data_IF_391694806571
#
_entry.id   IF_391694806571
#
_cell.length_a   1.000
_cell.length_b   1.000
_cell.length_c   1.000
_cell.angle_alpha   90.00
_cell.angle_beta   90.00
_cell.angle_gamma   90.00
#
_symmetry.space_group_name_H-M   'P 1'
#
loop_
_entity.id
_entity.type
_entity.pdbx_description
1 polymer ?
#
# COMPACT_ATOMS: atom_id res chain seq x y z
N UNK A 1 -1.58 16.69 -25.92
CA UNK A 1 -1.58 15.45 -24.80
C UNK A 1 -2.90 15.80 -23.57
N UNK A 2 -3.77 14.79 -23.77
CA UNK A 2 -4.78 15.18 -22.47
C UNK A 2 -4.68 15.40 -21.05
N UNK A 3 -4.59 16.55 -20.83
CA UNK A 3 -4.12 17.02 -19.07
C UNK A 3 -4.70 16.02 -18.11
N UNK A 4 -5.41 15.06 -18.58
CA UNK A 4 -6.44 14.83 -17.68
C UNK A 4 -6.29 13.27 -16.67
N UNK A 5 -6.24 13.18 -15.69
CA UNK A 5 -6.13 12.38 -14.50
C UNK A 5 -7.40 11.06 -14.69
N UNK A 6 -7.70 9.92 -15.51
CA UNK A 6 -8.53 9.20 -15.31
C UNK A 6 -9.13 8.30 -14.14
N UNK A 7 -8.12 7.44 -13.12
CA UNK A 7 -7.72 6.65 -12.17
C UNK A 7 -6.82 7.40 -10.90
N UNK A 8 -7.64 8.20 -10.10
CA UNK A 8 -6.96 8.96 -9.08
C UNK A 8 -6.70 7.39 -7.59
N UNK A 9 -5.51 7.70 -7.18
CA UNK A 9 -5.57 6.51 -6.33
C UNK A 9 -5.09 7.41 -5.11
N UNK A 10 -5.28 7.29 -3.56
CA UNK A 10 -5.01 7.74 -2.26
C UNK A 10 -4.66 6.39 -1.53
N UNK A 11 -3.27 6.17 -1.05
CA UNK A 11 -2.52 5.20 -0.53
C UNK A 11 -2.25 5.90 1.18
N UNK A 12 -2.31 4.93 2.04
CA UNK A 12 -2.32 5.08 3.37
C UNK A 12 -0.94 4.80 3.93
N UNK A 13 -0.18 4.93 3.30
CA UNK A 13 1.16 4.66 3.25
C UNK A 13 2.13 4.62 2.18
N UNK A 14 3.57 4.90 1.94
CA UNK A 14 4.43 5.18 1.04
C UNK A 14 4.74 4.02 0.42
N UNK A 15 5.06 2.67 1.01
CA UNK A 15 5.02 1.20 0.52
C UNK A 15 3.81 0.87 0.12
N UNK A 16 2.64 1.12 0.03
CA UNK A 16 1.53 0.24 0.02
C UNK A 16 1.42 1.01 -1.56
N UNK A 17 1.90 2.44 -1.41
CA UNK A 17 1.37 3.31 -2.37
C UNK A 17 2.02 3.00 -3.60
N UNK A 18 3.40 2.53 -3.63
CA UNK A 18 4.48 2.22 -4.30
C UNK A 18 4.08 1.01 -4.96
N UNK A 19 4.02 -0.11 -4.26
CA UNK A 19 2.96 -1.32 -4.62
C UNK A 19 2.34 -1.57 -5.42
N UNK A 20 0.91 -0.41 -5.31
CA UNK A 20 -0.15 -0.04 -5.93
C UNK A 20 0.59 0.50 -7.69
N UNK A 21 1.01 1.43 -7.73
CA UNK A 21 1.53 2.12 -8.90
C UNK A 21 2.16 1.16 -9.63
N UNK A 22 3.63 -0.10 -9.25
CA UNK A 22 3.73 -1.23 -10.00
C UNK A 22 2.35 -1.60 -10.30
N UNK A 23 1.66 -2.13 -9.44
CA UNK A 23 0.63 -3.11 -10.05
C UNK A 23 0.12 -2.59 -11.27
N UNK A 24 -0.29 -1.30 -11.06
CA UNK A 24 -1.05 -0.49 -12.23
C UNK A 24 -0.16 -0.78 -13.66
N UNK A 25 1.34 -0.08 -13.26
CA UNK A 25 2.03 0.06 -14.28
C UNK A 25 2.72 -1.62 -15.09
N UNK A 26 2.63 -2.79 -14.26
CA UNK A 26 2.39 -3.92 -14.94
C UNK A 26 1.61 -4.13 -16.28
N UNK A 27 0.02 -3.42 -16.66
CA UNK A 27 -0.34 -3.36 -17.87
C UNK A 27 0.08 -2.68 -18.82
N UNK A 28 1.15 -1.88 -18.55
CA UNK A 28 1.82 -1.01 -19.51
C UNK A 28 1.28 0.57 -19.28
N UNK A 29 0.35 0.91 -18.29
CA UNK A 29 -0.46 2.23 -17.80
C UNK A 29 0.86 3.25 -17.41
N UNK A 30 0.55 4.22 -18.05
CA UNK A 30 1.77 5.38 -17.63
C UNK A 30 1.01 6.23 -16.11
N UNK A 31 1.65 5.99 -15.10
CA UNK A 31 1.29 5.93 -13.74
C UNK A 31 2.50 7.34 -13.12
N UNK A 32 1.85 7.57 -11.91
CA UNK A 32 2.60 8.82 -11.40
C UNK A 32 2.34 7.92 -9.95
N UNK A 33 3.73 8.25 -9.45
CA UNK A 33 3.71 8.23 -8.11
C UNK A 33 4.17 9.99 -7.31
N UNK A 34 3.19 10.04 -6.54
CA UNK A 34 3.09 11.26 -5.34
C UNK A 34 3.27 11.07 -3.83
N UNK A 35 4.44 11.56 -3.59
CA UNK A 35 4.92 11.47 -1.99
C UNK A 35 4.58 12.83 -1.46
N UNK A 36 2.97 12.97 -0.77
CA UNK A 36 2.11 13.87 -0.32
C UNK A 36 1.07 14.42 -1.45
N UNK A 37 0.46 15.98 -0.74
CA UNK A 37 0.27 16.66 -1.61
C UNK A 37 1.03 17.80 -1.60
N UNK A 38 1.51 18.07 -0.40
CA UNK A 38 2.99 19.41 -0.50
C UNK A 38 3.55 19.66 -1.88
N UNK A 39 3.08 21.22 -2.39
CA UNK A 39 3.87 21.36 -3.46
C UNK A 39 2.93 20.93 -5.25
N UNK A 40 2.00 19.93 -4.87
CA UNK A 40 1.22 20.16 -6.27
C UNK A 40 0.47 21.14 -6.48
N UNK A 41 0.27 21.38 -7.53
CA UNK A 41 -0.05 22.93 -8.27
C UNK A 41 -1.33 22.25 -9.16
N UNK A 42 -1.78 23.33 -10.12
CA UNK A 42 -2.79 23.02 -11.14
C UNK A 42 -1.74 22.77 -12.44
N UNK A 43 -0.59 22.84 -12.26
CA UNK A 43 -0.01 22.99 -13.18
C UNK A 43 1.26 22.04 -13.31
N UNK A 44 1.05 21.33 -11.86
CA UNK A 44 1.64 19.78 -11.89
C UNK A 44 1.30 18.58 -13.22
N UNK A 45 2.66 18.20 -13.77
CA UNK A 45 2.40 17.23 -14.53
C UNK A 45 1.54 16.26 -14.32
N UNK A 46 0.81 15.74 -14.91
CA UNK A 46 -0.34 14.28 -14.67
C UNK A 46 0.06 13.60 -15.52
N UNK A 47 -0.40 12.11 -15.14
CA UNK A 47 -0.37 10.84 -15.97
C UNK A 47 -1.94 10.15 -15.76
N UNK A 48 -2.48 9.79 -16.59
CA UNK A 48 -3.93 9.18 -16.88
C UNK A 48 -4.74 8.10 -15.10
N UNK A 49 -3.04 7.82 -14.91
CA UNK A 49 -3.28 7.31 -13.74
C UNK A 49 -2.15 8.07 -12.30
N UNK A 50 -3.09 8.82 -11.52
CA UNK A 50 -2.17 9.01 -10.30
C UNK A 50 -2.15 8.65 -9.26
N UNK A 51 -1.01 7.97 -8.71
CA UNK A 51 -1.42 7.49 -7.07
C UNK A 51 -0.22 8.04 -6.26
N UNK A 52 -1.57 9.08 -5.12
CA UNK A 52 -0.96 9.69 -3.64
C UNK A 52 -0.37 9.11 -2.57
N UNK A 53 0.72 9.15 -2.31
CA UNK A 53 1.23 8.34 -1.12
C UNK A 53 0.75 9.41 -0.25
N UNK A 54 0.25 9.28 1.29
CA UNK A 54 -0.23 9.57 2.49
C UNK A 54 0.62 8.76 3.50
N UNK A 55 1.13 9.22 4.92
CA UNK A 55 1.45 8.92 6.18
C UNK A 55 0.24 8.72 6.76
N UNK A 56 -0.37 8.03 6.63
CA UNK A 56 -2.12 8.17 7.51
C UNK A 56 -2.14 7.12 8.17
N UNK A 57 -1.80 5.79 7.77
CA UNK A 57 -2.62 4.52 8.67
C UNK A 57 -2.78 4.41 10.00
N UNK A 58 -1.64 5.00 10.77
CA UNK A 58 -1.74 5.13 12.25
C UNK A 58 -1.78 6.64 12.76
N UNK A 59 -2.40 7.57 11.96
CA UNK A 59 -2.47 8.85 12.17
C UNK A 59 -3.77 9.07 12.71
N UNK A 60 -4.00 10.40 14.12
CA UNK A 60 -5.60 10.52 13.80
C UNK A 60 -6.18 10.90 13.33
N UNK A 61 -7.58 10.22 13.35
CA UNK A 61 -8.64 10.52 12.46
C UNK A 61 -8.91 11.96 12.12
N UNK A 62 -8.86 12.59 12.28
CA UNK A 62 -9.50 13.79 11.75
C UNK A 62 -8.19 14.22 10.51
N UNK A 63 -6.66 13.89 11.20
CA UNK A 63 -5.51 14.21 10.14
C UNK A 63 -5.86 13.19 9.13
N UNK A 64 -6.22 11.98 9.22
CA UNK A 64 -6.30 11.17 8.07
C UNK A 64 -7.15 11.92 6.96
N UNK A 65 -8.71 11.94 7.68
CA UNK A 65 -9.43 13.07 6.93
C UNK A 65 -9.31 13.88 5.68
N UNK A 66 -8.24 14.98 6.91
CA UNK A 66 -7.79 16.24 6.52
C UNK A 66 -7.03 15.93 5.03
N UNK A 67 -6.09 15.04 5.48
CA UNK A 67 -4.98 15.22 4.52
C UNK A 67 -5.65 14.23 2.91
N UNK A 68 -6.78 13.18 3.16
CA UNK A 68 -7.19 12.51 2.25
C UNK A 68 -8.01 13.07 1.66
N UNK A 69 -8.84 14.02 2.11
CA UNK A 69 -9.69 15.01 0.98
C UNK A 69 -9.34 16.03 0.38
N UNK A 70 -7.92 16.43 0.95
CA UNK A 70 -6.96 17.12 0.13
C UNK A 70 -6.22 16.69 -0.69
N UNK A 71 -5.84 15.34 -0.69
CA UNK A 71 -5.67 14.50 -2.20
C UNK A 71 -6.91 14.24 -3.23
N UNK A 72 -8.65 14.11 -2.49
CA UNK A 72 -8.99 13.56 -3.36
C UNK A 72 -9.27 14.97 -4.36
N UNK A 73 -9.57 16.43 -3.37
CA UNK A 73 -10.02 17.51 -4.24
C UNK A 73 -9.30 17.74 -5.54
N UNK A 74 -7.55 17.95 -5.03
CA UNK A 74 -6.71 17.80 -6.19
C UNK A 74 -6.56 17.01 -7.23
N UNK A 75 -6.95 15.43 -6.90
CA UNK A 75 -7.17 14.35 -7.69
C UNK A 75 -8.62 14.93 -8.97
N UNK A 76 -9.28 15.12 -8.56
CA UNK A 76 -10.98 15.84 -8.68
C UNK A 76 -10.86 16.87 -9.76
N UNK A 77 -10.05 18.02 -9.60
CA UNK A 77 -9.58 19.06 -10.30
C UNK A 77 -8.77 19.20 -11.11
N UNK A 78 -7.96 17.64 -11.33
CA UNK A 78 -6.97 16.98 -12.16
C UNK A 78 -7.76 16.78 -13.40
N UNK A 79 -9.44 16.31 -12.95
CA UNK A 79 -10.23 15.64 -13.80
C UNK A 79 -10.14 13.95 -13.75
N UNK A 80 -9.59 13.52 -12.07
CA UNK A 80 -10.25 12.06 -11.90
C UNK A 80 -11.40 11.31 -12.10
N UNK A 81 -11.99 10.65 -13.04
CA UNK A 81 -13.29 10.03 -12.99
C UNK A 81 -13.43 8.69 -12.00
N UNK A 82 -12.20 8.27 -11.70
CA UNK A 82 -12.23 7.04 -10.80
C UNK A 82 -11.61 6.97 -9.35
N UNK A 83 -11.46 6.80 -8.56
CA UNK A 83 -11.14 6.77 -7.37
C UNK A 83 -10.50 5.64 -6.74
N UNK A 84 -9.64 5.21 -5.95
CA UNK A 84 -9.20 3.93 -5.05
C UNK A 84 -8.58 4.61 -3.76
N UNK A 85 -9.05 4.39 -2.98
CA UNK A 85 -8.78 4.35 -1.58
C UNK A 85 -7.82 2.87 -1.04
N UNK A 86 -6.46 2.79 -1.16
CA UNK A 86 -5.34 1.97 -1.00
C UNK A 86 -4.52 2.14 0.81
N UNK A 87 -5.27 0.75 1.13
CA UNK A 87 -4.46 0.17 2.43
C UNK A 87 -4.25 -0.78 2.41
N UNK A 88 -3.08 -1.72 3.84
CA UNK A 88 -2.66 -2.92 3.39
C UNK A 88 -3.46 -3.97 3.12
N UNK A 89 -2.71 -4.64 2.65
CA UNK A 89 -3.75 -6.38 2.36
C UNK A 89 -3.35 -7.00 4.08
N UNK A 90 -3.04 -6.81 4.68
CA UNK A 90 -3.18 -7.42 6.22
C UNK A 90 -4.38 -6.49 7.08
N UNK A 91 -4.82 -5.54 5.88
CA UNK A 91 -6.03 -4.63 6.80
C UNK A 91 -5.44 -3.50 7.60
N UNK A 92 -4.39 -4.04 8.48
CA UNK A 92 -3.97 -3.21 9.64
C UNK A 92 -4.69 -1.64 10.03
N UNK A 93 -5.60 -2.63 10.88
CA UNK A 93 -6.44 -1.10 11.74
C UNK A 93 -7.27 -1.98 12.36
N UNK A 94 -7.27 -1.47 13.94
CA UNK A 94 -7.81 -1.51 14.87
C UNK A 94 -9.88 -1.21 14.78
N UNK A 95 -10.18 -0.58 15.65
CA UNK A 95 -11.57 -0.35 15.61
C UNK A 95 -11.32 1.30 15.91
N UNK A 96 -10.42 1.94 16.48
CA UNK A 96 -10.34 3.52 15.59
C UNK A 96 -9.34 3.47 14.73
N UNK A 97 -9.31 2.26 13.66
CA UNK A 97 -8.63 2.48 12.49
C UNK A 97 -9.35 3.70 11.39
N UNK A 98 -8.06 4.05 10.73
CA UNK A 98 -8.82 5.05 9.26
C UNK A 98 -9.22 4.08 8.49
N UNK A 99 -9.00 3.00 7.94
CA UNK A 99 -9.65 2.51 6.71
C UNK A 99 -11.53 2.47 6.36
N UNK A 100 -12.20 2.46 7.59
CA UNK A 100 -13.41 2.90 7.29
C UNK A 100 -13.71 4.28 7.68
N UNK A 101 -13.23 5.51 8.42
CA UNK A 101 -13.88 6.54 8.30
C UNK A 101 -13.35 7.26 7.30
N UNK A 102 -12.27 6.99 6.73
CA UNK A 102 -11.67 7.25 5.47
C UNK A 102 -12.19 7.21 4.01
N UNK A 103 -13.03 5.80 4.31
CA UNK A 103 -13.58 5.20 3.10
C UNK A 103 -14.88 5.91 2.97
N UNK A 104 -16.13 5.90 3.77
CA UNK A 104 -16.95 6.94 4.61
C UNK A 104 -17.15 8.03 4.11
N UNK A 105 -15.98 8.96 4.38
CA UNK A 105 -15.74 10.59 3.95
C UNK A 105 -15.65 10.80 2.43
N UNK A 106 -14.55 9.76 1.55
CA UNK A 106 -14.41 9.69 0.14
C UNK A 106 -16.26 9.16 -0.16
N UNK A 107 -16.58 8.22 0.57
CA UNK A 107 -18.18 7.94 -0.61
C UNK A 107 -18.83 9.08 -0.01
N UNK A 108 -18.73 10.10 1.04
CA UNK A 108 -19.68 11.23 1.15
C UNK A 108 -19.54 12.28 -0.10
N UNK A 109 -18.27 12.81 0.08
CA UNK A 109 -17.97 13.99 -0.89
C UNK A 109 -17.60 13.27 -2.35
N UNK A 110 -17.53 12.22 -2.75
CA UNK A 110 -17.99 11.23 -4.22
C UNK A 110 -19.80 10.96 -4.75
N UNK A 111 -20.47 11.37 -4.15
CA UNK A 111 -21.64 11.34 -3.86
C UNK A 111 -21.78 9.55 -4.11
N UNK A 112 -20.82 8.43 -3.59
CA UNK A 112 -21.27 7.11 -3.67
C UNK A 112 -21.95 6.25 -3.16
N UNK A 113 -22.86 5.67 -2.91
CA UNK A 113 -23.34 4.82 -2.11
C UNK A 113 -23.22 3.55 -1.37
N UNK A 114 -22.24 2.95 -2.24
CA UNK A 114 -21.64 1.61 -2.02
C UNK A 114 -19.90 1.75 -2.72
N UNK A 115 -19.21 1.30 -1.88
CA UNK A 115 -17.77 0.63 -1.96
C UNK A 115 -17.63 -0.81 -1.70
N UNK A 116 -16.47 -1.62 -2.13
CA UNK A 116 -15.82 -2.81 -1.42
C UNK A 116 -14.80 -2.38 -0.86
N UNK A 117 -14.43 -3.75 -0.15
CA UNK A 117 -13.59 -3.15 0.77
C UNK A 117 -12.62 -5.35 0.28
N UNK A 118 -11.27 -5.20 -0.17
CA UNK A 118 -10.78 -6.14 -0.92
C UNK A 118 -9.27 -5.88 -0.75
N UNK A 119 -8.99 -6.07 0.51
CA UNK A 119 -7.32 -6.45 0.95
C UNK A 119 -6.87 -7.30 0.20
N UNK A 120 -7.34 -8.30 -0.06
CA UNK A 120 -6.81 -9.95 -0.96
C UNK A 120 -5.52 -9.63 -1.68
N UNK A 121 -4.48 -10.44 -1.62
CA UNK A 121 -3.58 -10.17 -2.24
C UNK A 121 -3.05 -11.71 -2.48
N UNK A 122 -3.16 -12.59 -3.19
CA UNK A 122 -2.85 -13.94 -3.55
C UNK A 122 -1.53 -14.06 -3.83
N UNK A 123 -0.85 -13.87 -4.50
CA UNK A 123 0.68 -13.64 -4.96
C UNK A 123 1.03 -13.60 -3.81
N UNK A 124 0.49 -13.13 -2.90
CA UNK A 124 1.49 -12.38 -1.41
C UNK A 124 0.79 -13.21 -0.23
N UNK A 125 -0.01 -14.37 -0.94
CA UNK A 125 -0.32 -15.18 0.40
C UNK A 125 -1.13 -14.70 1.03
N UNK A 126 -2.06 -13.99 0.51
CA UNK A 126 -3.39 -12.98 1.37
C UNK A 126 -4.44 -13.40 0.71
N UNK A 127 -5.25 -14.05 1.36
CA UNK A 127 -6.71 -15.10 1.15
C UNK A 127 -7.89 -14.13 1.39
N UNK A 128 -9.12 -13.97 1.31
CA UNK A 128 -10.34 -13.75 2.09
C UNK A 128 -11.05 -15.00 1.94
N UNK A 129 -11.96 -15.74 2.60
CA UNK A 129 -12.88 -16.82 2.54
C UNK A 129 -13.80 -16.73 3.43
N UNK A 130 -15.17 -16.62 3.38
CA UNK A 130 -16.76 -16.41 4.10
C UNK A 130 -15.75 -15.21 5.30
N UNK A 131 -15.29 -14.20 4.37
CA UNK A 131 -15.32 -12.45 5.10
C UNK A 131 -13.96 -12.87 6.09
N UNK A 132 -13.13 -13.87 6.24
CA UNK A 132 -11.87 -13.99 7.06
C UNK A 132 -10.70 -13.87 6.25
N UNK A 133 -9.51 -13.15 6.72
CA UNK A 133 -8.97 -12.88 6.01
C UNK A 133 -7.55 -13.99 6.87
N UNK A 134 -6.59 -14.51 5.24
CA UNK A 134 -5.86 -15.40 5.68
C UNK A 134 -4.15 -14.92 5.44
N UNK A 135 -3.40 -15.37 6.24
CA UNK A 135 -2.17 -15.01 5.81
C UNK A 135 -1.17 -16.13 5.63
N UNK A 136 -0.69 -16.69 4.45
CA UNK A 136 -0.30 -17.77 3.93
C UNK A 136 -1.69 -18.99 4.30
N UNK A 137 -0.94 -20.21 5.36
CA UNK A 137 -1.78 -21.00 5.67
C UNK A 137 -2.76 -20.60 6.80
N UNK A 138 -2.35 -19.72 7.60
CA UNK A 138 -2.92 -18.97 9.16
C UNK A 138 -4.07 -17.76 8.60
N UNK A 139 -4.58 -17.90 9.97
CA UNK A 139 -5.53 -16.67 10.06
C UNK A 139 -4.99 -15.74 10.13
N UNK A 140 -5.60 -14.09 9.80
CA UNK A 140 -5.26 -13.42 9.85
C UNK A 140 -4.75 -13.03 11.91
N UNK A 141 -5.82 -13.62 12.67
CA UNK A 141 -5.53 -13.39 13.90
C UNK A 141 -4.29 -14.53 14.94
N UNK A 142 -3.75 -15.23 13.60
CA UNK A 142 -3.19 -16.26 14.48
C UNK A 142 -1.42 -16.07 13.29
N UNK A 143 -1.33 -15.29 12.87
CA UNK A 143 -0.43 -14.92 12.31
C UNK A 143 0.61 -13.89 12.76
N UNK A 144 1.66 -13.63 12.55
CA UNK A 144 2.69 -12.87 13.25
C UNK A 144 2.28 -11.42 13.08
N UNK A 145 0.79 -10.99 12.17
CA UNK A 145 -0.03 -9.60 12.77
C UNK A 145 -0.96 -9.60 13.97
N UNK A 146 -0.83 -10.34 14.54
CA UNK A 146 -1.52 -10.93 15.59
C UNK A 146 -1.21 -9.44 16.66
N UNK A 147 0.08 -9.63 16.86
CA UNK A 147 0.40 -9.03 18.15
C UNK A 147 1.52 -7.49 17.12
N UNK A 148 1.22 -7.34 16.30
CA UNK A 148 1.54 -6.40 15.38
C UNK A 148 1.50 -5.12 16.57
N UNK A 149 2.85 -4.08 16.76
CA UNK A 149 2.86 -3.33 17.43
C UNK A 149 1.95 -1.86 17.73
N UNK A 150 2.00 -1.80 16.05
CA UNK A 150 1.07 -0.32 16.07
C UNK A 150 -0.28 -1.13 15.76
N UNK A 151 -0.70 -1.97 14.99
CA UNK A 151 -1.97 -2.54 14.88
C UNK A 151 -1.98 -3.72 14.89
N UNK A 152 -2.70 -4.41 15.78
CA UNK A 152 -2.67 -6.16 16.12
C UNK A 152 -3.88 -6.14 16.14
N UNK A 153 -3.58 -7.34 15.07
CA UNK A 153 -5.17 -7.99 14.42
C UNK A 153 -5.20 -8.81 15.07
N UNK A 154 -5.99 -9.14 16.14
CA UNK A 154 -6.37 -10.10 16.92
C UNK A 154 -7.85 -10.77 16.19
N UNK A 155 -8.09 -10.47 15.09
CA UNK A 155 -9.51 -11.19 14.28
C UNK A 155 -9.44 -10.75 12.88
N UNK A 156 -9.98 -11.59 12.51
CA UNK A 156 -9.60 -12.28 10.93
C UNK A 156 -10.80 -11.93 10.54
N UNK A 157 -11.70 -11.53 10.82
CA UNK A 157 -13.27 -11.51 10.66
C UNK A 157 -13.20 -9.86 9.65
N UNK A 158 -13.30 -9.69 8.61
CA UNK A 158 -12.65 -8.03 8.24
C UNK A 158 -14.23 -7.24 8.04
N UNK A 159 -15.87 -7.99 8.21
CA UNK A 159 -16.49 -7.51 8.56
C UNK A 159 -16.73 -7.05 10.25
N UNK A 160 -16.33 -7.79 10.86
CA UNK A 160 -16.12 -7.75 12.44
C UNK A 160 -15.16 -6.15 12.53
N UNK A 161 -14.21 -6.36 12.09
CA UNK A 161 -13.11 -5.30 12.05
C UNK A 161 -13.55 -3.89 11.46
N UNK A 162 -14.16 -4.21 10.54
CA UNK A 162 -14.68 -2.96 9.72
C UNK A 162 -15.93 -1.87 10.43
N UNK A 163 -17.11 -2.95 10.86
CA UNK A 163 -18.12 -2.14 11.46
C UNK A 163 -18.31 -1.25 12.39
N UNK A 164 -17.34 -1.31 13.83
CA UNK A 164 -17.00 0.09 14.41
C UNK A 164 -16.11 1.08 13.73
N UNK A 165 -15.71 0.67 12.67
CA UNK A 165 -14.62 1.78 11.78
C UNK A 165 -16.04 2.78 10.79
N UNK A 166 -16.93 2.14 10.91
CA UNK A 166 -17.95 2.40 9.99
C UNK A 166 -19.38 2.88 10.24
N UNK A 167 -20.40 3.83 9.85
CA UNK A 167 -21.82 3.99 10.43
C UNK A 167 -22.88 3.25 9.75
N UNK A 168 -22.45 3.27 8.51
CA UNK A 168 -23.60 2.22 7.63
C UNK A 168 -23.27 0.84 7.69
N UNK A 169 -23.71 -0.14 7.02
CA UNK A 169 -24.09 -1.67 7.33
C UNK A 169 -22.60 -2.36 6.86
N UNK A 170 -22.57 -3.20 7.07
CA UNK A 170 -21.46 -4.11 6.16
C UNK A 170 -21.73 -5.70 5.88
N UNK A 171 -21.71 -5.75 4.85
CA UNK A 171 -21.69 -6.80 4.30
C UNK A 171 -21.20 -7.78 3.29
N UNK A 172 -21.36 -8.90 2.65
CA UNK A 172 -20.20 -9.61 2.27
C UNK A 172 -21.06 -10.25 0.89
N UNK A 173 -20.10 -10.07 -0.20
CA UNK A 173 -19.78 -11.16 -1.16
C UNK A 173 -19.09 -12.49 -1.25
N UNK A 174 -19.73 -12.97 -1.21
CA UNK A 174 -18.81 -14.82 -0.76
C UNK A 174 -18.50 -15.35 -1.29
N UNK A 175 -17.54 -16.60 -0.95
CA UNK A 175 -16.78 -16.55 -2.06
C UNK A 175 -17.60 -17.80 -3.19
N UNK A 176 -18.48 -18.08 -2.81
CA UNK A 176 -19.85 -19.20 -3.44
C UNK A 176 -20.59 -18.00 -4.74
N UNK A 177 -20.18 -17.14 -4.16
CA UNK A 177 -20.96 -15.91 -5.13
C UNK A 177 -19.86 -15.63 -6.62
N UNK A 178 -18.86 -14.75 -5.85
CA UNK A 178 -17.60 -14.88 -6.59
C UNK A 178 -17.44 -15.97 -7.69
N UNK A 179 -17.28 -17.42 -7.40
CA UNK A 179 -17.13 -18.50 -8.01
C UNK A 179 -18.01 -18.32 -9.44
N UNK A 180 -19.31 -17.77 -9.32
CA UNK A 180 -20.17 -18.43 -10.24
C UNK A 180 -19.89 -16.82 -11.29
N UNK A 181 -18.97 -15.90 -10.88
CA UNK A 181 -18.34 -15.35 -12.51
C UNK A 181 -19.01 -13.60 -12.15
N UNK A 182 -18.85 -13.18 -12.76
CA UNK A 182 -18.61 -11.31 -12.95
C UNK A 182 -20.28 -10.86 -12.85
N UNK A 183 -21.07 -11.23 -13.50
CA UNK A 183 -22.74 -11.33 -13.08
C UNK A 183 -23.29 -11.77 -11.91
N UNK A 184 -22.59 -12.74 -11.57
CA UNK A 184 -23.49 -12.91 -10.05
C UNK A 184 -22.68 -12.12 -8.47
N UNK A 185 -21.51 -11.41 -8.86
CA UNK A 185 -21.08 -10.26 -8.34
C UNK A 185 -21.79 -9.06 -8.24
N UNK A 186 -21.98 -8.76 -9.38
CA UNK A 186 -22.53 -7.45 -9.46
C UNK A 186 -24.54 -7.69 -9.10
N UNK A 187 -24.46 -8.87 -9.56
CA UNK A 187 -26.03 -8.76 -9.08
C UNK A 187 -26.32 -8.95 -7.20
N UNK A 188 -25.26 -9.29 -6.40
CA UNK A 188 -24.90 -9.09 -5.29
C UNK A 188 -24.99 -7.67 -4.83
N UNK A 189 -24.10 -7.28 -5.31
CA UNK A 189 -23.29 -5.99 -5.02
C UNK A 189 -24.83 -5.51 -5.49
N UNK A 190 -25.72 -5.22 -6.29
CA UNK A 190 -27.00 -4.75 -6.38
C UNK A 190 -27.84 -5.05 -5.36
N UNK A 191 -27.73 -6.18 -5.21
CA UNK A 191 -28.97 -5.93 -4.02
C UNK A 191 -28.51 -6.13 -2.82
N UNK A 192 -27.23 -5.91 -2.03
CA UNK A 192 -26.85 -5.46 -0.99
C UNK A 192 -27.05 -4.20 -0.85
N UNK A 193 -26.72 -3.26 -2.17
CA UNK A 193 -27.63 -1.85 -2.24
C UNK A 193 -28.57 -1.37 -1.92
N UNK A 194 -29.35 -2.24 -2.61
CA UNK A 194 -30.57 -2.42 -2.12
C UNK A 194 -31.37 -2.49 -1.23
N UNK A 195 -30.43 -3.61 -0.20
CA UNK A 195 -30.66 -3.94 1.67
C UNK A 195 -30.18 -2.32 2.42
N UNK A 196 -29.54 -1.17 1.66
CA UNK A 196 -28.89 -0.10 2.23
C UNK A 196 -27.42 -0.38 2.96
N UNK A 197 -26.82 -1.42 2.28
CA UNK A 197 -25.63 -1.95 3.15
C UNK A 197 -24.61 -1.07 1.81
N UNK A 198 -23.67 -0.33 2.22
CA UNK A 198 -22.85 0.73 1.88
C UNK A 198 -21.61 0.00 1.60
N UNK A 199 -21.11 -0.83 2.75
CA UNK A 199 -19.66 -1.33 2.75
C UNK A 199 -19.74 -2.62 2.37
N UNK A 200 -18.47 -3.21 1.54
CA UNK A 200 -19.17 -4.64 0.60
C UNK A 200 -17.67 -5.13 1.24
N UNK A 201 -17.33 -6.29 2.17
CA UNK A 201 -16.04 -7.14 1.53
C UNK A 201 -16.80 -7.84 0.53
N UNK A 202 -15.39 -8.38 -0.06
CA UNK A 202 -15.54 -9.90 -0.89
C UNK A 202 -14.30 -10.42 -0.69
N UNK A 203 -14.89 -11.73 -0.78
CA UNK A 203 -14.11 -12.99 -0.84
C UNK A 203 -13.21 -13.39 -2.17
N UNK A 204 -11.77 -13.68 -1.87
CA UNK A 204 -11.24 -14.09 -2.87
C UNK A 204 -10.07 -15.12 -2.72
N UNK A 205 -9.43 -15.62 -3.37
CA UNK A 205 -8.42 -17.08 -2.72
C UNK A 205 -7.00 -17.05 -3.79
N UNK A 206 -7.75 -16.73 -4.88
CA UNK A 206 -6.53 -16.54 -6.30
C UNK A 206 -6.53 -15.32 -7.17
N UNK A 207 -5.81 -15.33 -7.86
CA UNK A 207 -5.65 -14.12 -9.25
C UNK A 207 -6.80 -14.32 -10.18
N UNK A 208 -7.62 -15.90 -10.41
CA UNK A 208 -8.90 -15.68 -11.14
C UNK A 208 -10.25 -14.88 -10.06
N UNK A 209 -9.95 -14.92 -8.94
CA UNK A 209 -11.17 -13.89 -8.52
C UNK A 209 -10.96 -12.85 -8.68
N UNK A 210 -9.30 -12.01 -8.51
CA UNK A 210 -9.35 -11.26 -8.64
C UNK A 210 -9.79 -9.93 -10.17
N UNK A 211 -9.56 -10.66 -11.20
CA UNK A 211 -10.20 -10.31 -12.41
C UNK A 211 -11.09 -10.52 -12.40
N UNK A 212 -12.22 -11.36 -12.03
CA UNK A 212 -13.88 -11.60 -11.90
C UNK A 212 -14.31 -10.29 -11.10
N UNK A 213 -13.91 -10.39 -10.11
CA UNK A 213 -14.28 -8.92 -9.06
C UNK A 213 -13.64 -7.63 -9.91
N UNK A 214 -12.83 -7.39 -10.47
CA UNK A 214 -12.36 -6.14 -10.84
C UNK A 214 -13.23 -6.19 -11.99
N UNK A 215 -13.70 -6.79 -13.01
CA UNK A 215 -14.99 -6.71 -13.68
C UNK A 215 -15.52 -6.57 -13.48
N UNK A 216 -16.20 -7.08 -12.64
CA UNK A 216 -17.24 -7.06 -12.04
C UNK A 216 -17.29 -5.43 -11.34
N UNK A 217 -16.45 -4.89 -10.80
CA UNK A 217 -16.65 -3.32 -10.22
C UNK A 217 -15.86 -2.12 -10.88
N UNK A 218 -15.73 -2.51 -12.49
CA UNK A 218 -14.70 -1.09 -13.14
C UNK A 218 -16.22 -0.45 -13.31
N UNK A 219 -17.13 -0.18 -13.41
CA UNK A 219 -17.88 0.91 -14.07
C UNK A 219 -18.04 1.73 -12.37
N UNK A 220 -17.86 1.36 -10.92
CA UNK A 220 -18.35 2.05 -9.35
C UNK A 220 -16.94 2.91 -9.43
N UNK A 221 -17.34 3.90 -9.56
CA UNK A 221 -16.35 5.25 -9.05
C UNK A 221 -15.30 5.53 -8.12
N UNK A 222 -15.93 4.64 -7.26
CA UNK A 222 -14.60 4.47 -6.02
C UNK A 222 -14.87 2.87 -5.14
N UNK A 223 -13.27 2.52 -5.07
CA UNK A 223 -12.75 1.49 -4.95
C UNK A 223 -12.10 1.53 -3.45
N UNK A 224 -11.91 0.28 -2.63
CA UNK A 224 -11.05 0.40 -1.98
C UNK A 224 -10.63 -1.11 -1.50
N UNK A 225 -8.99 -0.94 -1.41
CA UNK A 225 -8.28 -2.15 -1.46
C UNK A 225 -7.15 -2.57 -0.60
N UNK A 226 -6.42 -3.65 -0.82
CA UNK A 226 -5.16 -3.82 -1.52
C UNK A 226 -4.43 -3.31 -2.77
N UNK A 227 -3.25 -3.67 -3.26
CA UNK A 227 -2.98 -3.28 -4.64
C UNK A 227 -3.33 -4.50 -5.51
N UNK A 228 -3.69 -5.41 -5.44
CA UNK A 228 -3.80 -6.65 -6.28
C UNK A 228 -4.88 -6.27 -7.33
N UNK A 229 -6.23 -5.89 -6.42
CA UNK A 229 -7.72 -5.59 -7.12
C UNK A 229 -7.19 -4.53 -8.51
N UNK A 230 -6.23 -3.49 -7.69
CA UNK A 230 -6.73 -2.40 -8.99
C UNK A 230 -5.33 -2.69 -10.44
N UNK A 231 -4.46 -4.19 -10.09
CA UNK A 231 -3.80 -4.88 -10.64
C UNK A 231 -4.39 -4.97 -12.82
N UNK A 232 -5.81 -5.48 -12.82
CA UNK A 232 -5.94 -5.57 -14.13
C UNK A 232 -7.04 -4.25 -14.05
N UNK A 233 -7.13 -3.27 -13.43
CA UNK A 233 -8.01 -2.08 -14.12
C UNK A 233 -7.68 -1.46 -15.22
N UNK A 234 -6.36 -1.36 -15.08
CA UNK A 234 -5.92 -0.78 -16.02
C UNK A 234 -6.31 -0.94 -17.54
N UNK A 235 -6.29 -2.52 -17.96
CA UNK A 235 -6.98 -3.00 -19.19
C UNK A 235 -8.59 -2.54 -19.42
N UNK A 236 -8.77 -2.89 -18.57
CA UNK A 236 -10.36 -3.56 -18.23
C UNK A 236 -10.93 -1.93 -19.08
N UNK A 237 -10.21 -0.92 -18.23
CA UNK A 237 -10.46 0.55 -18.78
C UNK A 237 -9.71 0.76 -20.45
N UNK A 238 -8.98 0.41 -20.13
CA UNK A 238 -8.45 0.66 -21.62
C UNK A 238 -9.27 -0.28 -23.29
N UNK A 239 -9.94 -1.30 -22.50
CA UNK A 239 -10.60 -2.32 -23.46
C UNK A 239 -11.82 -1.71 -23.31
N UNK A 240 -12.50 -0.94 -22.93
CA UNK A 240 -13.82 -0.43 -22.36
C UNK A 240 -13.57 0.93 -23.06
N UNK A 241 -12.24 1.54 -24.07
CA UNK A 241 -12.33 2.86 -24.23
C UNK A 241 -12.34 3.93 -23.80
N UNK A 242 -12.30 3.82 -22.33
CA UNK A 242 -12.72 5.08 -21.47
C UNK A 242 -10.59 5.88 -21.23
N UNK A 243 -10.05 4.95 -21.41
CA UNK A 243 -8.60 5.37 -21.58
C UNK A 243 -7.47 4.58 -22.21
N UNK A 244 -6.56 5.70 -22.87
CA UNK A 244 -6.00 5.48 -23.89
C UNK A 244 -4.15 5.50 -23.59
N UNK A 245 -3.78 3.99 -23.85
CA UNK A 245 -2.11 4.33 -23.77
C UNK A 245 -1.62 3.46 -24.42
N UNK A 246 -0.27 3.22 -24.62
CA UNK A 246 0.24 2.17 -25.46
C UNK A 246 0.71 1.14 -24.62
N UNK A 247 0.54 0.08 -24.02
CA UNK A 247 0.92 -1.08 -23.08
C UNK A 247 2.65 -1.54 -23.35
N UNK A 248 3.52 -0.34 -23.67
CA UNK A 248 4.87 -0.81 -24.23
C UNK A 248 5.63 -0.12 -22.88
N UNK A 249 4.89 0.76 -21.89
CA UNK A 249 5.18 1.09 -20.72
C UNK A 249 6.43 1.92 -20.61
N UNK A 250 6.74 3.07 -19.56
CA UNK A 250 8.31 4.01 -20.05
C UNK A 250 9.25 3.03 -19.50
N UNK A 251 10.21 3.07 -20.62
CA UNK A 251 11.62 2.19 -20.44
C UNK A 251 12.24 3.09 -18.91
N UNK A 252 12.98 2.31 -18.26
CA UNK A 252 13.55 2.82 -17.25
C UNK A 252 14.81 3.41 -17.79
N UNK A 253 15.44 4.70 -16.89
CA UNK A 253 16.46 5.22 -17.43
C UNK A 253 17.68 4.44 -17.23
N UNK A 254 18.71 4.14 -18.16
CA UNK A 254 19.82 3.15 -17.70
C UNK A 254 20.85 4.15 -16.87
N UNK A 255 20.81 3.35 -15.69
CA UNK A 255 21.73 4.17 -14.14
C UNK A 255 23.43 3.64 -14.78
N UNK A 256 24.26 4.19 -15.09
CA UNK A 256 25.87 3.98 -15.04
C UNK A 256 26.46 3.85 -13.50
N UNK A 257 25.42 3.76 -12.75
CA UNK A 257 26.12 3.02 -11.32
C UNK A 257 25.37 2.08 -10.61
N UNK A 258 26.19 1.39 -9.98
CA UNK A 258 25.68 0.08 -9.39
C UNK A 258 24.59 0.63 -8.78
N UNK A 259 23.83 0.02 -8.07
CA UNK A 259 22.46 0.23 -7.26
C UNK A 259 22.87 0.21 -5.39
N UNK A 260 22.67 1.07 -4.68
CA UNK A 260 22.73 0.73 -3.40
C UNK A 260 21.04 0.57 -3.16
N UNK A 261 21.16 -0.58 -2.17
CA UNK A 261 20.02 -0.95 -1.82
C UNK A 261 19.98 -0.54 -0.18
N UNK A 262 18.71 -0.05 0.25
CA UNK A 262 18.49 0.26 1.62
C UNK A 262 17.62 -0.52 2.38
N UNK A 263 17.16 -1.06 3.53
CA UNK A 263 16.54 -2.02 4.45
C UNK A 263 16.31 -1.04 6.00
N UNK A 264 15.04 -0.59 6.09
CA UNK A 264 14.69 -0.38 7.59
C UNK A 264 13.68 -1.39 8.33
N UNK A 265 13.21 -2.34 7.42
CA UNK A 265 12.18 -3.52 7.82
C UNK A 265 12.75 -4.08 8.67
N UNK A 266 11.89 -4.54 9.38
CA UNK A 266 12.69 -6.33 10.33
C UNK A 266 11.40 -7.65 9.66
N UNK A 267 11.10 -7.13 8.87
CA UNK A 267 9.94 -8.25 9.04
C UNK A 267 11.10 -9.68 8.40
N UNK A 268 10.14 -10.23 8.62
CA UNK A 268 11.04 -11.68 8.61
C UNK A 268 11.25 -12.13 7.19
N UNK A 269 10.38 -11.94 6.22
CA UNK A 269 11.05 -11.75 4.62
C UNK A 269 11.97 -10.64 4.32
N UNK A 270 11.99 -9.73 5.46
CA UNK A 270 13.58 -8.38 4.86
C UNK A 270 14.47 -9.29 5.13
N UNK A 271 14.60 -9.76 6.42
CA UNK A 271 15.81 -10.56 7.47
C UNK A 271 16.26 -11.35 6.33
N UNK A 272 14.93 -12.63 5.56
CA UNK A 272 15.83 -13.37 4.82
C UNK A 272 16.52 -13.07 3.47
N UNK A 273 16.08 -11.63 2.72
CA UNK A 273 16.88 -10.88 1.70
C UNK A 273 18.27 -10.40 1.86
N UNK A 274 18.41 -9.78 3.69
CA UNK A 274 19.31 -9.23 3.83
C UNK A 274 20.52 -10.76 4.11
N UNK A 275 19.93 -11.51 4.84
CA UNK A 275 20.56 -12.97 4.64
C UNK A 275 21.42 -13.31 3.42
N UNK A 276 20.22 -13.78 2.42
CA UNK A 276 20.63 -14.24 1.03
C UNK A 276 21.59 -13.00 0.52
N UNK A 277 21.37 -11.94 0.26
CA UNK A 277 22.18 -10.43 -0.13
C UNK A 277 23.46 -11.10 0.41
N UNK A 278 24.11 -11.24 1.75
CA UNK A 278 25.13 -11.25 2.02
C UNK A 278 25.94 -12.55 1.82
N UNK A 279 24.96 -14.01 1.71
CA UNK A 279 25.54 -14.99 1.65
C UNK A 279 26.36 -15.24 0.08
N UNK A 280 25.44 -14.24 -0.68
CA UNK A 280 25.77 -14.48 -2.31
C UNK A 280 27.07 -13.30 -2.36
N UNK A 281 27.72 -12.62 -1.21
CA UNK A 281 28.65 -11.91 -1.85
C UNK A 281 28.44 -10.42 -2.24
N UNK A 282 27.38 -9.87 -1.58
CA UNK A 282 26.71 -8.08 -1.42
C UNK A 282 27.11 -7.48 -0.44
N UNK A 283 28.11 -6.58 -0.58
CA UNK A 283 28.78 -5.87 0.94
C UNK A 283 27.71 -5.20 1.09
N UNK A 284 27.67 -5.21 2.45
CA UNK A 284 26.26 -5.05 3.44
C UNK A 284 27.02 -4.13 4.33
N UNK A 285 26.07 -2.74 5.16
CA UNK A 285 26.19 -2.28 6.40
C UNK A 285 25.51 -2.34 7.29
N UNK A 286 25.70 -2.71 8.89
CA UNK A 286 24.32 -2.68 9.48
C UNK A 286 24.58 -1.22 10.21
N UNK A 287 22.92 -0.72 10.52
CA UNK A 287 23.33 0.43 11.29
C UNK A 287 22.53 -0.21 12.51
N UNK A 288 23.21 -0.09 13.50
CA UNK A 288 22.20 0.20 15.07
C UNK A 288 21.90 1.04 15.22
N UNK A 289 20.85 1.19 15.93
CA UNK A 289 19.77 2.06 16.46
C UNK A 289 20.18 2.57 17.72
N UNK A 290 20.66 1.81 18.64
CA UNK A 290 21.62 2.60 19.43
C UNK A 290 22.55 3.53 19.41
N UNK A 291 23.57 2.66 18.66
CA UNK A 291 24.73 3.37 18.40
C UNK A 291 23.95 5.08 17.79
N UNK A 292 23.29 4.85 16.62
CA UNK A 292 22.46 5.81 16.37
C UNK A 292 22.40 7.21 17.06
N UNK A 293 21.81 6.50 18.27
CA UNK A 293 21.20 7.31 19.48
C UNK A 293 21.92 8.21 20.20
N UNK A 294 23.62 7.33 20.05
CA UNK A 294 24.65 8.29 20.85
C UNK A 294 25.05 9.68 20.38
N UNK A 295 25.50 9.40 19.24
CA UNK A 295 26.04 10.52 18.40
C UNK A 295 26.43 10.28 16.67
N UNK A 296 26.67 11.41 15.95
CA UNK A 296 26.84 11.22 14.49
C UNK A 296 27.88 10.04 13.76
N UNK A 297 28.74 9.74 15.07
CA UNK A 297 29.84 8.65 14.19
C UNK A 297 29.27 7.71 13.78
N UNK A 298 28.34 6.72 14.14
CA UNK A 298 27.89 5.77 13.38
C UNK A 298 27.29 6.31 11.91
N UNK A 299 26.68 7.72 11.58
CA UNK A 299 26.14 7.74 10.22
C UNK A 299 28.09 7.96 9.58
N UNK A 300 28.53 8.85 9.71
CA UNK A 300 29.91 8.51 9.36
C UNK A 300 30.42 7.92 9.02
N UNK A 301 30.11 7.04 10.09
CA UNK A 301 31.38 5.36 9.48
C UNK A 301 30.48 5.05 8.57
N UNK A 302 29.55 4.89 8.24
CA UNK A 302 28.38 4.24 7.59
C UNK A 302 28.88 5.16 5.87
N UNK A 303 28.94 6.20 6.04
CA UNK A 303 29.49 6.66 4.92
C UNK A 303 30.58 6.39 3.84
N UNK A 304 31.75 6.79 4.99
CA UNK A 304 33.00 6.55 4.92
C UNK A 304 33.59 4.84 4.30
N UNK A 305 32.40 4.09 5.00
CA UNK A 305 32.22 2.79 4.10
C UNK A 305 31.94 2.27 3.04
N UNK A 306 30.58 3.72 2.75
CA UNK A 306 29.97 3.18 1.62
C UNK A 306 31.10 4.03 0.27
N UNK A 307 31.63 4.94 0.97
CA UNK A 307 33.01 5.67 -0.01
C UNK A 307 34.21 4.55 -0.82
N UNK A 308 34.31 3.52 0.64
CA UNK A 308 35.57 2.73 0.01
C UNK A 308 35.05 1.49 -1.17
N UNK A 309 33.74 1.40 -0.95
CA UNK A 309 33.52 0.22 -1.73
C UNK A 309 33.40 0.13 -2.97
N UNK A 310 33.76 -1.05 -3.92
CA UNK A 310 34.22 -0.53 -5.25
C UNK A 310 32.65 -0.30 -5.96
N UNK A 311 32.75 0.57 -7.35
CA UNK A 311 31.44 1.55 -7.81
C UNK A 311 30.73 0.23 -8.40
N UNK A 312 31.43 -1.24 -8.66
CA UNK A 312 30.85 -2.21 -9.32
C UNK A 312 29.52 -3.11 -8.29
N UNK A 313 30.16 -3.22 -6.91
CA UNK A 313 29.68 -3.72 -6.09
C UNK A 313 28.37 -3.45 -5.45
N UNK A 314 27.58 -4.59 -5.69
CA UNK A 314 26.21 -4.11 -4.98
C UNK A 314 26.46 -3.89 -3.14
N UNK A 315 25.49 -3.04 -3.06
CA UNK A 315 25.71 -2.20 -1.70
C UNK A 315 24.45 -2.68 -1.05
N UNK A 316 24.63 -2.53 0.58
CA UNK A 316 23.48 -2.84 1.19
C UNK A 316 23.63 -1.93 2.14
N UNK A 317 22.97 -1.27 2.76
CA UNK A 317 23.10 -0.86 4.43
C UNK A 317 21.12 -0.83 4.59
N UNK A 318 21.87 -1.91 6.10
CA UNK A 318 20.22 -1.92 6.45
C UNK A 318 20.19 -2.00 8.18
N UNK A 319 19.11 -1.96 8.24
CA UNK A 319 19.05 -1.39 10.07
C UNK A 319 18.12 -2.53 10.40
N UNK A 320 17.72 -3.97 9.83
CA UNK A 320 16.43 -4.84 10.03
C UNK A 320 17.55 -5.92 10.95
N UNK A 321 16.34 -6.40 11.83
CA UNK A 321 16.86 -7.24 13.10
C UNK A 321 15.44 -7.75 13.09
N UNK A 322 16.19 -8.83 14.25
CA UNK A 322 15.45 -10.03 14.69
C UNK A 322 14.64 -9.09 15.85
N UNK A 323 13.11 -9.82 16.61
CA UNK A 323 12.47 -9.28 16.99
C UNK A 323 12.44 -9.37 18.67
N UNK A 324 13.95 -9.71 18.88
CA UNK A 324 14.43 -9.23 20.49
C UNK A 324 15.26 -8.66 20.35
N UNK A 325 15.85 -8.29 19.27
CA UNK A 325 16.64 -6.91 19.11
C UNK A 325 15.78 -5.63 19.14
N UNK A 326 14.58 -6.13 17.86
CA UNK A 326 14.19 -5.03 18.00
C UNK A 326 13.06 -4.38 19.56
N UNK A 327 12.64 -5.16 20.27
CA UNK A 327 12.28 -5.18 21.55
C UNK A 327 13.29 -4.46 22.54
N UNK A 328 14.08 -4.98 22.77
CA UNK A 328 15.36 -4.14 23.35
C UNK A 328 15.41 -2.65 22.85
N UNK A 329 15.79 -2.74 21.13
CA UNK A 329 16.22 -0.91 20.97
C UNK A 329 14.74 -0.04 21.42
N UNK A 330 13.38 -0.70 21.26
CA UNK A 330 12.00 -0.33 21.67
C UNK A 330 11.90 0.26 23.05
N UNK A 331 12.62 -0.65 23.90
CA UNK A 331 12.68 -0.57 25.67
C UNK A 331 13.26 0.55 26.26
N UNK A 332 14.57 0.71 25.29
CA UNK A 332 15.85 1.92 25.54
C UNK A 332 15.14 2.99 24.83
N UNK A 333 14.92 3.40 23.69
CA UNK A 333 14.19 4.77 22.84
C UNK A 333 12.87 4.59 22.45
N UNK A 334 12.02 4.08 22.99
CA UNK A 334 10.96 4.28 23.10
C UNK A 334 10.40 3.56 21.24
N UNK A 335 9.23 3.18 20.67
CA UNK A 335 8.89 2.75 19.29
C UNK A 335 9.05 3.72 17.97
N UNK A 336 8.62 5.18 18.50
CA UNK A 336 8.57 6.28 17.76
C UNK A 336 9.80 6.75 17.56
N UNK A 337 10.69 6.80 18.79
CA UNK A 337 11.94 7.62 18.23
C UNK A 337 13.12 6.03 17.81
N UNK A 338 13.17 5.01 18.12
CA UNK A 338 13.72 4.32 17.43
C UNK A 338 13.44 4.25 16.20
N UNK A 339 12.04 3.63 15.71
CA UNK A 339 11.47 4.32 13.90
C UNK A 339 12.48 5.30 13.42
N UNK A 340 12.45 6.39 13.93
CA UNK A 340 12.48 8.00 13.60
C UNK A 340 14.18 8.09 13.20
N UNK A 341 14.76 7.38 13.66
CA UNK A 341 16.85 7.63 14.19
C UNK A 341 16.76 6.88 12.53
N UNK A 342 16.45 5.43 12.61
CA UNK A 342 16.46 4.75 11.31
C UNK A 342 15.83 5.10 10.57
N UNK A 343 14.94 5.91 9.82
CA UNK A 343 14.70 6.60 8.56
C UNK A 343 15.34 7.91 8.45
N UNK A 344 15.61 8.35 9.18
CA UNK A 344 17.09 9.70 9.06
C UNK A 344 17.76 9.41 8.87
N UNK A 345 18.64 8.00 9.41
CA UNK A 345 19.85 7.67 9.03
C UNK A 345 19.79 7.05 7.84
N UNK A 346 18.82 6.15 7.52
CA UNK A 346 19.17 5.78 6.26
C UNK A 346 18.80 6.77 5.21
N UNK A 347 17.56 8.16 5.35
CA UNK A 347 17.50 8.91 4.42
C UNK A 347 18.79 10.02 3.90
N UNK A 348 19.69 10.02 5.33
CA UNK A 348 20.96 10.80 4.82
C UNK A 348 22.06 9.71 3.81
N UNK A 349 21.72 8.71 4.59
CA UNK A 349 23.30 7.79 3.51
C UNK A 349 22.10 8.05 1.97
N UNK A 350 21.08 7.85 1.52
CA UNK A 350 20.74 7.80 0.27
C UNK A 350 20.89 9.12 -0.23
N UNK A 351 20.75 10.16 0.18
CA UNK A 351 21.20 11.36 -0.51
C UNK A 351 22.74 11.48 -0.71
N UNK A 352 23.42 10.74 0.20
CA UNK A 352 24.85 10.92 0.26
C UNK A 352 25.21 9.93 -1.15
N UNK A 353 24.66 8.55 -0.95
CA UNK A 353 24.58 7.82 -2.53
C UNK A 353 24.60 8.47 -3.91
N UNK A 354 23.95 9.25 -3.68
CA UNK A 354 23.05 9.73 -5.02
C UNK A 354 24.35 10.93 -5.67
N UNK A 355 25.10 11.78 -4.76
CA UNK A 355 25.95 12.59 -4.85
C UNK A 355 27.69 12.21 -5.01
#
# INVERSE_FOLDING_TARGET
>A
MPRNVFFGAIADDFTGASDLAAMLARSGAPVSLRLGTKGLTQDTPVRPFEVIALKCRTAPVDVALADTRHALAWLMERGAERFFWKYCSTFDSTAEGNIGPVAEALMTDLDCAQTIYYPAFPQNGRSIYMGHLYVGEALLSDSPMRDHPLTPMRDSNLMRLLRPQVKNKVGLVSFSVVNQGVSAVRRRLDGLQRENIAHVVIDAIDDAHLATIAQACQSMEFLTGGSAVASPLPDLYRKAGLVHFDPGGPTLPLTENTPLALSGSCSEMTRRQVAYFKEHGGAAWRLDPLELAKDETAIAAARDWLNRQPREAHKLIYASADPDEVANVQAQLGPERAGKIVEEALSELAAHGFS
#
